data_IF_306998672540
#
_entry.id   IF_306998672540
#
_cell.length_a   1.000
_cell.length_b   1.000
_cell.length_c   1.000
_cell.angle_alpha   90.00
_cell.angle_beta   90.00
_cell.angle_gamma   90.00
#
_symmetry.space_group_name_H-M   'P 1'
#
loop_
_entity.id
_entity.type
_entity.pdbx_description
1 polymer ?
#
# COMPACT_ATOMS: atom_id res chain seq x y z
N UNK A 1 -12.26 2.97 -1.37
CA UNK A 1 -11.45 4.43 -0.44
C UNK A 1 -12.03 4.09 1.24
N UNK A 2 -10.70 3.71 2.22
CA UNK A 2 -11.23 2.82 2.94
C UNK A 2 -11.43 4.00 3.96
N UNK A 3 -12.23 4.55 4.60
CA UNK A 3 -12.47 5.93 5.30
C UNK A 3 -11.62 5.53 7.25
N UNK A 4 -10.76 6.15 7.36
CA UNK A 4 -10.09 5.63 8.75
C UNK A 4 -11.17 5.34 9.82
N UNK A 5 -10.93 4.57 10.58
CA UNK A 5 -11.22 4.83 12.54
C UNK A 5 -11.79 5.96 12.72
N UNK A 6 -12.59 6.35 13.65
CA UNK A 6 -12.72 7.46 14.13
C UNK A 6 -11.49 7.85 14.89
N UNK A 7 -11.22 6.68 15.90
CA UNK A 7 -9.69 7.09 16.71
C UNK A 7 -8.48 6.99 16.10
N UNK A 8 -8.47 6.70 14.75
CA UNK A 8 -7.52 6.53 13.95
C UNK A 8 -6.87 7.39 13.07
N UNK A 9 -5.57 7.95 12.36
CA UNK A 9 -5.28 9.37 11.83
C UNK A 9 -4.39 8.96 10.99
N UNK A 10 -3.63 9.56 9.61
CA UNK A 10 -2.11 10.04 9.58
C UNK A 10 -1.87 11.13 9.96
N UNK A 11 -0.51 11.14 10.42
CA UNK A 11 -0.30 12.52 10.90
C UNK A 11 0.46 13.45 9.81
N UNK A 12 0.19 14.38 9.51
CA UNK A 12 0.68 14.99 8.15
C UNK A 12 1.18 16.30 8.37
N UNK A 13 1.90 17.17 8.31
CA UNK A 13 2.74 18.71 9.10
C UNK A 13 3.19 18.80 10.48
N UNK A 14 2.98 19.50 11.00
CA UNK A 14 3.47 19.89 12.34
C UNK A 14 5.17 20.04 12.55
N UNK A 15 5.76 20.07 13.46
CA UNK A 15 7.04 19.71 14.28
C UNK A 15 7.50 18.64 13.01
N UNK A 16 6.94 17.54 12.61
CA UNK A 16 7.18 16.18 12.02
C UNK A 16 8.12 16.49 10.38
N UNK A 17 8.52 15.53 10.20
CA UNK A 17 9.42 15.61 8.94
C UNK A 17 8.72 15.52 7.74
N UNK A 18 7.26 15.68 7.85
CA UNK A 18 7.12 15.06 6.52
C UNK A 18 6.10 16.63 5.89
N UNK A 19 6.47 16.72 4.88
CA UNK A 19 6.67 18.39 4.80
C UNK A 19 6.09 18.60 2.69
N UNK A 20 5.90 17.49 2.00
CA UNK A 20 5.70 17.22 0.79
C UNK A 20 4.74 15.84 0.92
N UNK A 21 4.00 16.06 0.01
CA UNK A 21 3.20 14.90 -0.79
C UNK A 21 3.35 14.47 -1.98
N UNK A 22 3.94 13.85 -2.59
CA UNK A 22 3.78 13.01 -4.22
C UNK A 22 2.85 12.64 -4.28
N UNK A 23 1.87 12.79 -5.53
CA UNK A 23 1.40 11.66 -6.06
C UNK A 23 1.90 10.83 -7.52
N UNK A 24 1.73 9.77 -7.32
CA UNK A 24 1.96 8.87 -8.40
C UNK A 24 0.61 8.58 -9.18
N UNK A 25 0.56 8.78 -10.57
CA UNK A 25 -0.41 8.93 -11.21
C UNK A 25 -0.51 7.75 -12.27
N UNK A 26 -0.74 6.63 -12.51
CA UNK A 26 -0.90 5.23 -13.60
C UNK A 26 -1.88 5.60 -14.56
N UNK A 27 -1.87 6.57 -16.14
CA UNK A 27 -2.29 5.76 -16.75
C UNK A 27 -2.01 4.97 -17.63
N UNK A 28 -3.73 3.88 -18.10
CA UNK A 28 -3.59 2.77 -19.38
C UNK A 28 -3.85 3.43 -20.48
N UNK A 29 -3.07 3.90 -21.81
CA UNK A 29 -3.93 4.33 -22.67
C UNK A 29 -4.03 3.16 -24.32
N UNK A 30 -4.64 1.57 -24.17
CA UNK A 30 -4.53 0.95 -24.91
C UNK A 30 -5.21 1.36 -26.27
N UNK A 31 -5.80 2.24 -26.02
CA UNK A 31 -6.59 2.71 -27.60
C UNK A 31 -5.93 3.85 -27.93
N UNK A 32 -4.65 4.32 -27.46
CA UNK A 32 -3.64 5.31 -27.98
C UNK A 32 -4.56 6.38 -28.21
N UNK A 33 -5.72 6.63 -27.66
CA UNK A 33 -6.12 7.95 -27.50
C UNK A 33 -5.33 9.54 -27.52
N UNK A 34 -5.49 10.25 -28.40
CA UNK A 34 -5.06 11.81 -28.60
C UNK A 34 -5.92 12.39 -28.18
N UNK A 35 -5.16 14.22 -27.40
CA UNK A 35 -5.71 14.81 -27.09
C UNK A 35 -6.69 14.45 -26.05
N UNK A 36 -6.49 14.03 -24.91
CA UNK A 36 -7.37 14.15 -23.65
C UNK A 36 -6.62 14.83 -22.78
N UNK A 37 -7.11 15.82 -22.40
CA UNK A 37 -6.94 16.74 -21.45
C UNK A 37 -7.74 16.39 -19.97
N UNK A 38 -7.25 16.56 -18.96
CA UNK A 38 -8.49 16.63 -17.79
C UNK A 38 -7.52 16.92 -16.84
N UNK A 39 -8.00 17.07 -15.82
CA UNK A 39 -7.02 16.70 -14.04
C UNK A 39 -7.70 15.82 -13.22
N UNK A 40 -6.17 15.04 -12.97
CA UNK A 40 -6.91 14.19 -11.93
C UNK A 40 -5.81 14.48 -10.32
N UNK A 41 -6.12 13.50 -9.49
CA UNK A 41 -5.74 13.81 -7.76
C UNK A 41 -6.22 13.48 -6.62
N UNK A 42 -6.14 13.73 -5.79
CA UNK A 42 -6.35 13.41 -4.30
C UNK A 42 -7.16 14.63 -3.29
N UNK A 43 -8.18 14.25 -2.71
CA UNK A 43 -8.84 15.35 -1.66
C UNK A 43 -8.68 14.81 -0.59
N UNK A 44 -7.27 15.66 0.17
CA UNK A 44 -7.17 15.29 1.61
C UNK A 44 -8.15 15.96 2.58
N UNK A 45 -8.78 15.39 3.12
CA UNK A 45 -9.66 15.34 4.86
C UNK A 45 -8.93 15.81 5.74
N UNK A 46 -8.88 17.16 6.20
CA UNK A 46 -7.93 17.26 7.77
C UNK A 46 -8.36 17.72 9.04
N UNK A 47 -7.84 17.03 9.49
CA UNK A 47 -8.60 17.49 11.33
C UNK A 47 -7.51 18.62 11.42
N UNK A 48 -7.52 19.45 12.62
CA UNK A 48 -6.27 20.26 13.51
C UNK A 48 -6.38 19.97 14.58
N UNK A 49 -6.39 18.78 14.71
CA UNK A 49 -6.29 17.92 16.16
C UNK A 49 -5.66 16.73 15.89
N UNK A 50 -4.25 15.90 16.36
CA UNK A 50 -4.30 14.67 16.05
C UNK A 50 -5.17 13.57 16.88
N UNK A 51 -5.29 12.41 16.43
CA UNK A 51 -6.74 11.53 16.31
C UNK A 51 -5.73 10.65 17.89
N UNK A 52 -6.60 9.89 18.49
CA UNK A 52 -5.75 8.86 19.73
C UNK A 52 -4.65 7.85 18.90
N UNK A 53 -4.55 7.54 18.40
CA UNK A 53 -3.45 6.78 17.16
C UNK A 53 -3.40 6.93 15.34
N UNK A 54 -2.28 6.72 15.44
CA UNK A 54 -1.25 6.89 14.29
C UNK A 54 -1.83 5.70 13.07
N UNK A 55 -2.21 5.84 12.03
CA UNK A 55 -2.23 5.25 10.74
C UNK A 55 -1.06 5.27 10.42
N UNK A 56 -0.35 3.90 9.77
CA UNK A 56 1.19 3.25 9.25
C UNK A 56 0.52 3.07 7.76
N UNK A 57 1.32 2.15 7.42
CA UNK A 57 1.19 1.56 5.92
C UNK A 57 2.46 0.40 6.30
N UNK A 58 1.76 -0.78 6.00
CA UNK A 58 3.01 -1.73 5.85
C UNK A 58 3.40 -2.39 4.52
N UNK A 59 4.10 -2.04 3.64
CA UNK A 59 4.13 -3.07 2.37
C UNK A 59 4.78 -4.09 2.83
N UNK A 60 4.50 -5.52 2.39
CA UNK A 60 4.70 -6.46 2.16
C UNK A 60 4.52 -7.23 0.87
N UNK A 61 5.16 -7.80 0.77
CA UNK A 61 4.72 -9.17 -0.45
C UNK A 61 6.04 -9.33 -1.59
N UNK A 62 6.38 -9.69 -2.57
CA UNK A 62 7.57 -9.91 -3.70
C UNK A 62 7.77 -8.32 -3.41
N UNK A 63 9.42 -9.04 -4.04
CA UNK A 63 10.59 -7.69 -4.80
C UNK A 63 9.81 -7.18 -5.73
N UNK A 64 9.62 -5.95 -6.30
CA UNK A 64 8.94 -5.82 -7.52
C UNK A 64 10.52 -5.33 -8.70
N UNK A 65 10.97 -5.29 -8.23
CA UNK A 65 12.56 -4.92 -9.35
C UNK A 65 12.62 -5.82 -10.20
N UNK A 66 13.07 -5.60 -11.32
CA UNK A 66 13.17 -6.47 -12.75
C UNK A 66 13.77 -7.81 -12.17
N UNK A 67 13.43 -8.85 -12.94
CA UNK A 67 14.66 -10.15 -12.80
C UNK A 67 14.19 -11.10 -11.10
N UNK A 68 13.36 -10.16 -10.36
CA UNK A 68 13.31 -10.14 -9.24
C UNK A 68 12.32 -11.62 -9.07
N UNK A 69 11.15 -11.45 -9.82
CA UNK A 69 9.86 -12.54 -9.98
C UNK A 69 9.78 -12.90 -11.37
N UNK A 70 10.16 -14.10 -11.69
CA UNK A 70 9.26 -14.64 -13.08
C UNK A 70 8.54 -15.47 -12.97
N UNK A 71 7.29 -15.44 -13.91
CA UNK A 71 6.46 -16.32 -13.92
C UNK A 71 6.44 -17.16 -15.29
N UNK A 72 6.72 -17.99 -15.16
CA UNK A 72 7.21 -19.32 -16.31
C UNK A 72 5.99 -19.09 -17.64
N UNK A 73 5.78 -18.90 -18.55
CA UNK A 73 4.71 -18.75 -19.61
C UNK A 73 3.86 -20.45 -19.60
N UNK A 74 2.87 -20.25 -20.04
CA UNK A 74 1.27 -21.31 -20.11
C UNK A 74 1.69 -21.77 -18.36
N UNK A 75 1.98 -21.33 -17.69
CA UNK A 75 1.25 -21.99 -16.03
C UNK A 75 0.32 -21.65 -16.00
N UNK A 76 -0.41 -22.71 -15.71
CA UNK A 76 -2.04 -22.81 -15.64
C UNK A 76 -2.19 -22.04 -13.62
N UNK A 77 -1.54 -22.65 -13.14
CA UNK A 77 -1.26 -22.40 -11.53
C UNK A 77 -0.07 -21.84 -11.70
N UNK A 78 0.54 -20.91 -10.92
CA UNK A 78 1.77 -20.63 -10.35
C UNK A 78 1.76 -20.22 -8.81
N UNK A 79 2.55 -20.74 -7.83
CA UNK A 79 2.41 -19.66 -6.23
C UNK A 79 3.77 -18.98 -6.12
N UNK A 80 3.45 -17.99 -5.61
CA UNK A 80 4.57 -16.99 -5.18
C UNK A 80 3.98 -16.57 -4.08
N UNK A 81 4.97 -17.11 -2.85
CA UNK A 81 5.13 -16.94 -1.49
C UNK A 81 5.80 -16.03 -1.27
N UNK A 82 5.49 -15.01 0.08
CA UNK A 82 6.53 -14.00 0.29
C UNK A 82 6.22 -13.80 1.98
N UNK A 83 7.25 -13.53 2.32
CA UNK A 83 7.04 -13.90 4.14
C UNK A 83 8.04 -12.44 5.04
N UNK A 84 7.35 -12.49 5.92
CA UNK A 84 7.47 -11.52 6.70
C UNK A 84 8.55 -11.85 7.88
N UNK A 85 9.72 -12.61 7.91
CA UNK A 85 10.24 -13.48 9.49
C UNK A 85 9.90 -12.59 10.32
N UNK A 86 10.07 -13.66 11.60
CA UNK A 86 10.16 -13.28 12.96
C UNK A 86 11.13 -12.23 13.55
N UNK A 87 12.15 -12.44 13.52
CA UNK A 87 13.22 -11.43 13.36
C UNK A 87 13.36 -9.67 12.79
N UNK A 88 12.01 -9.60 12.06
CA UNK A 88 11.59 -8.21 11.53
C UNK A 88 10.87 -7.37 12.34
N UNK A 89 9.77 -8.54 12.44
CA UNK A 89 8.38 -7.90 13.35
C UNK A 89 8.62 -7.60 14.46
N UNK A 90 9.73 -8.68 15.14
CA UNK A 90 10.26 -8.26 16.91
C UNK A 90 11.05 -6.89 17.29
N UNK A 91 11.25 -6.15 16.05
CA UNK A 91 11.76 -4.90 15.69
C UNK A 91 11.28 -3.81 15.80
N UNK A 92 9.72 -4.26 15.49
CA UNK A 92 8.63 -3.32 16.10
C UNK A 92 8.65 -2.86 17.06
N UNK A 93 7.72 -1.60 17.56
CA UNK A 93 8.41 -1.43 19.18
C UNK A 93 6.85 -2.09 19.73
N UNK A 94 6.95 -2.94 20.90
CA UNK A 94 5.90 -3.09 21.87
C UNK A 94 4.44 -2.55 21.90
N UNK A 95 4.16 -1.53 20.70
CA UNK A 95 3.04 -0.96 20.44
C UNK A 95 2.09 -2.14 20.04
N UNK A 96 1.21 -2.34 20.27
CA UNK A 96 -0.08 -3.14 19.71
C UNK A 96 -0.08 -2.26 18.47
N UNK A 97 -0.01 -3.06 17.04
CA UNK A 97 -0.64 -3.10 15.66
C UNK A 97 -1.67 -3.23 15.35
N UNK A 98 -3.07 -2.67 15.17
CA UNK A 98 -3.94 -3.11 14.77
C UNK A 98 -4.29 -3.32 13.14
N UNK A 99 -4.16 -4.12 12.90
CA UNK A 99 -4.37 -4.32 11.34
C UNK A 99 -5.80 -3.65 10.57
N UNK A 100 -6.18 -2.38 10.58
CA UNK A 100 -7.61 -1.95 10.15
C UNK A 100 -8.24 -2.13 8.62
N UNK A 101 -7.50 -2.46 7.46
CA UNK A 101 -7.32 -2.34 6.31
C UNK A 101 -6.20 -2.97 5.89
N UNK A 102 -6.30 -3.71 4.24
CA UNK A 102 -5.40 -4.43 3.49
C UNK A 102 -5.68 -3.78 2.34
N UNK A 103 -4.58 -3.49 1.26
CA UNK A 103 -4.86 -3.14 -0.08
C UNK A 103 -3.83 -4.23 -0.94
N UNK A 104 -4.25 -5.72 -1.10
CA UNK A 104 -3.65 -6.35 -2.26
C UNK A 104 -3.50 -5.62 -3.22
N UNK A 105 -2.12 -5.85 -4.40
CA UNK A 105 -1.93 -5.27 -5.33
C UNK A 105 -1.14 -6.40 -5.89
N UNK A 106 -1.95 -6.52 -7.21
CA UNK A 106 -1.30 -6.97 -8.56
C UNK A 106 -1.32 -6.50 -10.09
N UNK A 107 -0.82 -6.91 -10.94
CA UNK A 107 -1.24 -6.88 -12.20
C UNK A 107 -2.40 -7.80 -12.54
N UNK A 108 -2.27 -8.43 -13.92
CA UNK A 108 -3.59 -9.30 -14.53
C UNK A 108 -3.34 -10.76 -13.83
N UNK A 109 -4.66 -11.00 -13.45
CA UNK A 109 -4.76 -13.14 -13.74
C UNK A 109 -4.34 -13.51 -12.49
N UNK A 110 -4.24 -12.72 -11.64
CA UNK A 110 -3.57 -13.04 -9.62
C UNK A 110 -4.09 -13.22 -8.54
N UNK A 111 -4.64 -13.98 -8.12
CA UNK A 111 -5.36 -14.26 -6.76
C UNK A 111 -4.03 -14.07 -5.11
N UNK A 112 -4.59 -13.08 -4.76
CA UNK A 112 -3.71 -12.68 -3.60
C UNK A 112 -4.20 -13.19 -2.56
N UNK A 113 -3.19 -13.85 -1.53
CA UNK A 113 -4.03 -13.93 0.19
C UNK A 113 -3.21 -13.85 1.22
N UNK A 114 -3.43 -13.23 2.34
CA UNK A 114 -2.39 -12.51 3.12
C UNK A 114 -2.84 -13.63 4.17
N UNK A 115 -2.00 -13.99 4.87
CA UNK A 115 -2.45 -14.87 6.69
C UNK A 115 -1.11 -14.07 7.85
N UNK A 116 -1.83 -13.98 8.86
CA UNK A 116 -1.10 -13.59 10.26
C UNK A 116 -0.61 -15.11 10.36
N UNK A 117 0.31 -15.36 10.94
CA UNK A 117 0.74 -16.58 11.71
C UNK A 117 1.29 -16.80 12.78
N UNK A 118 0.61 -16.72 13.76
CA UNK A 118 1.17 -16.42 15.66
C UNK A 118 2.35 -17.85 16.12
#
# INVERSE_FOLDING_TARGET
>A
MTEYPPEAGYPIGGDFEIKYYMIETHFNNPNRLSSINGSSGIQFYLGDQLRQYDIGYLPFGTDIRPNTLAIPPYAQNFIVDSFCPNSVTMNIPNSEISIVSAFPHAHLHVKIRNRFFN
#
